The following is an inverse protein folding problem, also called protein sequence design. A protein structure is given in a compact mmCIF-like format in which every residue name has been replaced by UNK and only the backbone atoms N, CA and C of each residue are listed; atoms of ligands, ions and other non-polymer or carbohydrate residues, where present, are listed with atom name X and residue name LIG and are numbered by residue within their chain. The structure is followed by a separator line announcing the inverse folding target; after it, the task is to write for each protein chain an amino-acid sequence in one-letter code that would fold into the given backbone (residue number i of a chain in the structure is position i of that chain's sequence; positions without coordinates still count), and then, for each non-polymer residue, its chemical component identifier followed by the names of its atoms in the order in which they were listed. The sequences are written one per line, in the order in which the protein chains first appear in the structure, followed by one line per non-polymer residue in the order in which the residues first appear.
data_IF_742298874379
#
_entry.id   IF_742298874379
#
_cell.length_a   1.000
_cell.length_b   1.000
_cell.length_c   1.000
_cell.angle_alpha   90.00
_cell.angle_beta   90.00
_cell.angle_gamma   90.00
#
_symmetry.space_group_name_H-M   'P 1'
#
loop_
_entity.id
_entity.type
_entity.pdbx_description
1 polymer ?
#
# COMPACT_ATOMS: atom_id res chain seq x y z
N UNK A 1 -18.87 -21.88 -1.27
CA UNK A 1 -17.71 -21.90 0.00
C UNK A 1 -17.31 -20.52 0.31
N UNK A 2 -17.65 -20.17 1.07
CA UNK A 2 -16.99 -19.22 1.52
C UNK A 2 -15.55 -19.56 1.72
N UNK A 3 -14.49 -19.16 1.33
CA UNK A 3 -13.09 -19.38 1.63
C UNK A 3 -12.89 -18.56 3.13
N UNK A 4 -12.03 -19.39 4.05
CA UNK A 4 -12.16 -18.38 5.49
C UNK A 4 -10.40 -17.85 5.19
N UNK A 5 -10.54 -17.13 6.08
CA UNK A 5 -8.88 -16.71 6.57
C UNK A 5 -7.91 -17.46 6.58
N UNK A 6 -6.73 -17.97 6.20
CA UNK A 6 -5.50 -18.54 6.40
C UNK A 6 -5.30 -18.76 8.02
N UNK A 7 -5.31 -20.17 8.34
CA UNK A 7 -5.11 -20.07 9.68
C UNK A 7 -3.62 -19.98 9.97
N UNK A 8 -2.23 -20.22 9.20
CA UNK A 8 -1.05 -19.60 9.50
C UNK A 8 -0.39 -18.96 8.20
N UNK A 9 1.11 -18.16 8.99
CA UNK A 9 1.69 -17.74 7.73
C UNK A 9 2.13 -17.95 6.45
N UNK A 10 2.33 -19.31 6.80
CA UNK A 10 2.56 -20.05 5.62
C UNK A 10 1.46 -20.37 4.26
N UNK A 11 0.22 -21.11 4.96
CA UNK A 11 -0.82 -20.76 3.98
C UNK A 11 -1.19 -19.69 3.46
N UNK A 12 -1.00 -18.08 4.04
CA UNK A 12 -1.23 -17.08 3.62
C UNK A 12 -0.51 -16.47 2.48
N UNK A 13 0.68 -16.73 2.99
CA UNK A 13 2.22 -16.66 1.59
C UNK A 13 1.76 -17.51 0.18
N UNK A 14 1.33 -18.79 0.67
CA UNK A 14 0.76 -19.49 -1.15
C UNK A 14 -0.15 -18.71 -1.44
N UNK A 15 -1.38 -18.53 -0.59
CA UNK A 15 -2.50 -17.61 -1.21
C UNK A 15 -2.09 -16.31 -1.77
N UNK A 16 -1.65 -15.47 -1.24
CA UNK A 16 -0.95 -14.14 -2.14
C UNK A 16 -0.10 -14.51 -2.74
N UNK A 17 1.16 -15.53 -3.28
CA UNK A 17 1.78 -16.16 -4.20
C UNK A 17 0.74 -16.63 -5.44
N UNK A 18 -0.08 -17.31 -5.44
CA UNK A 18 -1.39 -17.72 -6.31
C UNK A 18 -1.91 -16.04 -6.74
N UNK A 19 -2.22 -15.62 -5.93
CA UNK A 19 -3.44 -14.26 -6.24
C UNK A 19 -2.65 -13.18 -6.86
N UNK A 20 -1.41 -12.86 -6.21
CA UNK A 20 -0.13 -11.96 -6.91
C UNK A 20 0.29 -12.02 -7.88
N UNK A 21 0.77 -13.57 -7.93
CA UNK A 21 2.23 -13.89 -8.91
C UNK A 21 1.79 -13.77 -10.63
N UNK A 22 0.53 -13.89 -10.74
CA UNK A 22 -0.01 -13.73 -12.32
C UNK A 22 -0.14 -12.00 -13.03
N UNK A 23 -0.12 -11.70 -11.58
CA UNK A 23 0.02 -9.68 -11.70
C UNK A 23 1.20 -9.34 -12.11
N UNK A 24 2.60 -9.77 -11.20
CA UNK A 24 4.05 -9.73 -11.05
C UNK A 24 4.49 -10.00 -12.38
N UNK A 25 3.80 -11.53 -13.02
CA UNK A 25 4.05 -12.08 -14.30
C UNK A 25 3.69 -11.25 -15.40
N UNK A 26 2.57 -10.33 -15.47
CA UNK A 26 2.17 -9.26 -16.38
C UNK A 26 2.92 -7.86 -16.26
N UNK A 27 3.40 -7.73 -15.18
CA UNK A 27 4.33 -6.76 -15.33
C UNK A 27 6.09 -6.93 -15.20
N UNK A 28 6.21 -7.98 -15.55
CA UNK A 28 7.71 -8.34 -15.94
C UNK A 28 8.10 -7.11 -17.15
N UNK A 29 9.14 -6.80 -16.60
CA UNK A 29 10.26 -5.51 -17.03
C UNK A 29 10.00 -4.34 -17.21
N UNK A 30 8.59 -4.34 -16.89
CA UNK A 30 8.06 -2.89 -16.43
C UNK A 30 8.18 -2.00 -15.26
N UNK A 31 7.97 -0.84 -15.05
CA UNK A 31 8.22 -0.14 -13.96
C UNK A 31 6.82 -0.40 -13.22
N UNK A 32 7.21 -0.35 -12.09
CA UNK A 32 5.75 -0.56 -10.91
C UNK A 32 5.66 0.21 -10.11
N UNK A 33 4.52 1.21 -9.80
CA UNK A 33 4.11 1.42 -8.44
C UNK A 33 3.52 0.73 -7.75
N UNK A 34 4.08 0.51 -6.00
CA UNK A 34 3.22 0.08 -5.20
C UNK A 34 3.17 0.94 -4.30
N UNK A 35 1.61 1.11 -4.30
CA UNK A 35 1.13 2.61 -3.25
C UNK A 35 0.29 1.84 -2.17
N UNK A 36 0.79 2.52 -1.09
CA UNK A 36 -0.28 2.50 0.15
C UNK A 36 -1.37 3.30 -0.32
N UNK A 37 -2.52 3.05 0.12
CA UNK A 37 -3.92 3.99 0.06
C UNK A 37 -4.01 4.74 1.45
N UNK A 38 -4.47 4.55 2.75
CA UNK A 38 -4.91 5.12 3.62
C UNK A 38 -3.73 5.74 4.45
N UNK A 39 -3.50 7.12 4.75
CA UNK A 39 -2.57 7.74 5.15
C UNK A 39 -1.62 8.32 4.18
N UNK A 40 -1.70 7.65 2.83
CA UNK A 40 -0.65 7.66 1.74
C UNK A 40 -1.43 8.69 0.67
N UNK A 41 -2.46 7.83 0.36
CA UNK A 41 -2.95 8.63 -0.64
C UNK A 41 -4.12 9.55 -0.49
N UNK A 42 -4.74 8.89 0.71
CA UNK A 42 -5.72 9.84 1.98
C UNK A 42 -5.02 10.41 3.38
N UNK A 43 -5.95 11.37 3.62
CA UNK A 43 -5.35 11.87 4.69
C UNK A 43 -6.09 10.55 5.99
N UNK A 44 -6.83 9.98 5.98
CA UNK A 44 -8.11 9.78 6.60
C UNK A 44 -7.08 7.78 6.50
N UNK A 45 -7.95 7.82 7.43
CA UNK A 45 -8.11 5.39 7.69
C UNK A 45 -9.58 5.34 6.98
N UNK A 46 -9.61 4.90 6.13
CA UNK A 46 -10.86 3.57 5.55
C UNK A 46 -11.29 2.78 6.14
N UNK A 47 -10.39 2.16 6.64
CA UNK A 47 -10.68 1.13 7.08
C UNK A 47 -10.98 1.08 8.77
N UNK A 48 -10.95 2.16 9.38
CA UNK A 48 -11.36 2.58 10.80
C UNK A 48 -12.82 3.67 10.39
N UNK A 49 -12.77 4.09 9.55
CA UNK A 49 -14.23 4.69 8.86
C UNK A 49 -15.09 3.50 9.04
N UNK A 50 -15.19 2.46 8.04
CA UNK A 50 -16.02 1.82 7.96
C UNK A 50 -16.43 0.88 9.15
N UNK A 51 -15.41 0.54 10.32
CA UNK A 51 -15.98 0.33 11.99
C UNK A 51 -16.71 1.12 12.17
N UNK A 52 -16.40 2.44 12.87
CA UNK A 52 -17.34 3.27 13.14
C UNK A 52 -18.66 3.13 12.10
N UNK A 53 -18.73 3.42 11.01
CA UNK A 53 -20.20 3.43 10.18
C UNK A 53 -20.27 1.70 10.47
N UNK A 54 -20.27 0.86 11.10
CA UNK A 54 -20.67 -0.57 10.98
C UNK A 54 -21.28 -0.66 12.81
N UNK A 55 -20.79 0.44 13.48
CA UNK A 55 -21.19 1.06 14.93
C UNK A 55 -20.41 0.15 15.76
N UNK A 56 -18.90 -0.19 15.47
CA UNK A 56 -17.99 -0.99 15.98
C UNK A 56 -16.98 0.20 16.73
N UNK A 57 -16.02 -0.02 17.69
CA UNK A 57 -14.94 0.70 18.56
C UNK A 57 -13.80 -0.16 17.68
N UNK A 58 -13.13 0.86 16.62
CA UNK A 58 -11.52 0.16 16.41
C UNK A 58 -10.78 0.40 17.60
N UNK A 59 -10.91 0.96 18.42
CA UNK A 59 -9.75 1.00 19.22
C UNK A 59 -9.60 -0.74 20.46
N UNK A 60 -10.13 -1.69 19.98
CA UNK A 60 -9.88 -2.93 19.97
C UNK A 60 -8.39 -3.16 19.32
N UNK A 61 -8.71 -2.80 18.01
CA UNK A 61 -8.00 -2.68 16.89
C UNK A 61 -6.54 -2.50 17.19
N UNK A 62 -6.32 -1.21 17.46
CA UNK A 62 -5.38 -0.77 17.95
C UNK A 62 -4.89 -0.91 19.37
N UNK A 63 -5.35 -1.37 20.25
CA UNK A 63 -4.90 -2.16 21.88
C UNK A 63 -3.78 -3.38 21.10
N UNK A 64 -4.73 -4.27 20.28
CA UNK A 64 -4.08 -5.49 19.67
C UNK A 64 -2.57 -5.37 18.97
N UNK A 65 -2.51 -4.10 18.12
CA UNK A 65 -0.92 -3.70 17.17
C UNK A 65 -0.18 -3.29 18.83
N UNK A 66 -1.18 -2.35 19.41
CA UNK A 66 -0.26 -1.97 20.66
C UNK A 66 0.78 -2.65 21.42
N UNK A 67 0.12 -4.37 22.04
CA UNK A 67 0.22 -5.11 22.86
C UNK A 67 1.29 -5.99 21.99
N UNK A 68 1.08 -6.69 20.90
CA UNK A 68 1.32 -7.79 19.97
C UNK A 68 2.52 -6.93 19.20
N UNK A 69 2.67 -5.66 18.74
CA UNK A 69 3.20 -5.59 17.25
C UNK A 69 2.34 -5.69 15.96
N UNK A 70 3.40 -5.33 15.20
CA UNK A 70 2.87 -5.27 13.61
C UNK A 70 3.45 -7.19 13.18
N UNK A 71 2.24 -7.90 13.83
CA UNK A 71 2.71 -9.46 13.46
C UNK A 71 1.69 -9.85 13.22
N UNK A 72 1.62 -11.50 12.02
CA UNK A 72 0.33 -12.03 11.58
C UNK A 72 -0.49 -12.34 12.45
N UNK A 73 -0.16 -12.59 13.71
CA UNK A 73 -1.69 -12.53 14.48
C UNK A 73 -2.85 -11.60 14.37
N UNK A 74 -2.20 -10.02 14.61
CA UNK A 74 -2.29 -8.82 14.82
C UNK A 74 -3.05 -8.56 13.62
N UNK A 75 -2.59 -8.59 12.45
CA UNK A 75 -3.38 -8.42 11.05
C UNK A 75 -4.01 -9.55 10.97
N UNK A 76 -4.37 -10.51 11.22
CA UNK A 76 -5.82 -11.40 11.26
C UNK A 76 -6.44 -11.07 11.77
N UNK A 77 -6.30 -10.84 13.15
CA UNK A 77 -7.14 -10.01 14.24
C UNK A 77 -7.94 -8.97 13.72
N UNK A 78 -6.90 -7.65 13.06
CA UNK A 78 -7.77 -6.77 12.29
C UNK A 78 -8.74 -7.17 10.91
N UNK A 79 -8.26 -8.36 10.24
CA UNK A 79 -8.91 -8.62 8.89
C UNK A 79 -9.91 -9.84 10.03
N UNK A 80 -10.06 -10.25 10.67
CA UNK A 80 -11.28 -11.06 11.50
C UNK A 80 -12.31 -9.93 12.20
N UNK A 81 -12.41 -9.08 12.47
CA UNK A 81 -12.90 -8.01 13.20
C UNK A 81 -13.85 -7.22 11.87
N UNK A 82 -13.35 -6.88 10.90
CA UNK A 82 -13.90 -6.33 9.70
C UNK A 82 -14.89 -7.28 8.86
N UNK A 83 -13.86 -8.85 8.39
CA UNK A 83 -15.12 -9.88 7.96
C UNK A 83 -15.95 -10.52 8.68
N UNK A 84 -16.04 -10.60 9.82
CA UNK A 84 -17.64 -10.67 10.89
C UNK A 84 -18.48 -10.02 10.61
N UNK A 85 -18.75 -8.51 10.12
CA UNK A 85 -19.02 -8.31 9.85
C UNK A 85 -20.36 -8.46 8.42
N UNK A 86 -19.63 -9.28 7.64
CA UNK A 86 -20.33 -10.13 6.34
C UNK A 86 -20.10 -9.01 5.27
N UNK A 87 -21.06 -9.94 4.19
CA UNK A 87 -20.86 -9.10 2.92
C UNK A 87 -21.80 -8.06 2.54
N UNK A 88 -23.02 -8.03 3.40
CA UNK A 88 -23.89 -7.10 3.28
C UNK A 88 -23.29 -5.32 4.02
N UNK A 89 -22.44 -5.90 5.36
CA UNK A 89 -22.02 -4.61 5.76
C UNK A 89 -20.82 -3.66 4.64
N UNK A 90 -20.26 -4.72 3.41
CA UNK A 90 -18.82 -4.47 2.74
C UNK A 90 -19.70 -3.73 2.21
N UNK A 91 -21.17 -4.43 0.94
CA UNK A 91 -21.90 -4.22 -0.03
C UNK A 91 -22.42 -2.78 0.46
N UNK A 92 -22.55 -2.24 1.39
CA UNK A 92 -23.00 -1.29 2.41
C UNK A 92 -22.06 -0.02 2.08
N UNK A 93 -21.53 -0.30 3.18
CA UNK A 93 -20.15 0.74 3.22
C UNK A 93 -18.77 1.09 2.30
N UNK A 94 -18.93 0.02 1.57
CA UNK A 94 -17.86 0.37 0.87
C UNK A 94 -17.65 1.29 -0.46
N UNK A 95 -19.00 1.05 -0.98
CA UNK A 95 -19.38 2.59 -2.06
C UNK A 95 -19.32 3.78 -1.18
N UNK A 96 -20.12 4.22 -0.04
CA UNK A 96 -20.55 5.06 0.25
C UNK A 96 -19.02 5.73 1.46
N UNK A 97 -18.10 4.86 1.81
CA UNK A 97 -16.55 5.60 2.06
C UNK A 97 -15.80 5.68 0.91
N UNK A 98 -15.85 4.76 -0.53
CA UNK A 98 -15.17 5.38 -1.08
C UNK A 98 -14.93 6.70 -2.35
N UNK A 99 -16.61 6.71 -1.82
CA UNK A 99 -16.71 8.61 -2.77
C UNK A 99 -17.20 9.24 -1.96
N UNK A 100 -17.03 9.18 -0.60
CA UNK A 100 -16.76 10.19 0.10
C UNK A 100 -15.11 10.44 0.33
N UNK A 101 -14.33 9.75 0.76
CA UNK A 101 -13.04 9.82 0.96
C UNK A 101 -12.40 10.84 0.03
N UNK A 102 -11.58 11.52 0.99
CA UNK A 102 -10.65 12.49 0.40
C UNK A 102 -9.25 12.28 -0.02
N UNK A 103 -8.85 12.81 -1.17
CA UNK A 103 -7.50 12.65 -1.18
C UNK A 103 -6.43 13.75 -1.06
N UNK A 104 -5.32 13.63 -0.60
CA UNK A 104 -4.45 14.28 -0.45
C UNK A 104 -3.83 15.42 -1.96
N UNK A 105 -3.80 16.38 -2.06
CA UNK A 105 -3.68 17.38 -3.45
C UNK A 105 -2.60 16.59 -4.12
N UNK A 106 -3.30 16.64 -5.45
CA UNK A 106 -1.85 16.31 -6.76
C UNK A 106 -1.50 14.52 -6.20
N UNK A 107 -2.47 13.50 -5.53
CA UNK A 107 -2.25 12.21 -5.92
C UNK A 107 -3.11 11.71 -7.18
N UNK A 108 -3.96 12.29 -7.40
CA UNK A 108 -4.87 11.53 -8.36
C UNK A 108 -4.21 12.17 -9.65
N UNK A 109 -3.27 13.32 -9.90
CA UNK A 109 -2.57 13.76 -11.08
C UNK A 109 -1.19 12.60 -11.20
N UNK A 110 -0.55 12.48 -9.85
CA UNK A 110 0.32 11.20 -9.55
C UNK A 110 -0.32 9.85 -10.29
N UNK A 111 -1.47 9.36 -9.67
CA UNK A 111 -1.51 7.83 -10.23
C UNK A 111 -2.10 8.21 -11.77
N UNK A 112 -2.61 9.08 -12.41
CA UNK A 112 -3.12 9.45 -13.64
C UNK A 112 -2.00 9.42 -14.60
N UNK A 113 -0.59 9.96 -14.30
CA UNK A 113 0.62 9.98 -14.80
C UNK A 113 1.21 8.89 -15.00
N UNK A 114 1.42 8.13 -13.47
CA UNK A 114 2.02 6.87 -12.96
C UNK A 114 1.38 5.89 -14.10
N UNK A 115 -0.34 5.39 -13.82
CA UNK A 115 -0.58 4.66 -14.70
C UNK A 115 -0.62 5.05 -16.58
N UNK A 116 -0.28 5.98 -16.79
CA UNK A 116 -0.14 6.27 -18.38
C UNK A 116 1.85 5.59 -18.54
N UNK A 117 2.38 5.41 -17.79
CA UNK A 117 3.75 4.95 -18.02
C UNK A 117 4.42 3.56 -16.98
N UNK A 118 3.80 2.78 -16.02
CA UNK A 118 3.77 2.29 -15.86
C UNK A 118 2.71 0.91 -15.34
N UNK A 119 2.62 -0.12 -14.38
CA UNK A 119 1.78 -0.24 -14.05
C UNK A 119 1.65 0.16 -12.24
N UNK A 120 0.43 0.25 -11.85
CA UNK A 120 0.21 1.05 -10.79
C UNK A 120 -0.80 -0.49 -10.02
N UNK A 121 -0.13 -0.29 -8.49
CA UNK A 121 -0.83 -1.20 -7.75
C UNK A 121 -1.16 -0.97 -6.22
N UNK A 122 -2.54 -0.24 -5.93
CA UNK A 122 -2.72 0.04 -4.31
C UNK A 122 -2.62 -0.89 -3.71
N UNK A 123 -1.89 -1.08 -2.72
CA UNK A 123 -1.45 -1.92 -1.38
C UNK A 123 -2.10 -1.48 -0.51
N UNK A 124 -2.70 -2.08 -0.04
CA UNK A 124 -3.83 -1.61 1.41
C UNK A 124 -3.88 -3.00 2.25
N UNK A 125 -3.47 -2.64 3.62
CA UNK A 125 -4.02 -3.62 4.62
C UNK A 125 -4.87 -3.70 5.05
N UNK A 126 -5.91 -2.24 4.88
CA UNK A 126 -7.41 -1.99 4.70
C UNK A 126 -8.52 -2.72 4.07
N UNK A 127 -9.50 -1.99 3.48
CA UNK A 127 -10.27 -2.89 2.95
C UNK A 127 -10.16 -2.20 1.19
N UNK A 128 -9.92 -3.57 0.63
CA UNK A 128 -9.56 -2.78 -0.97
C UNK A 128 -10.63 -2.53 -1.76
N UNK A 129 -11.61 -2.84 -1.25
CA UNK A 129 -12.86 -2.72 -2.23
C UNK A 129 -13.68 -1.09 -2.32
N UNK A 130 -13.26 -0.64 -0.77
CA UNK A 130 -13.09 0.92 -0.64
C UNK A 130 -12.25 1.66 -1.80
N UNK A 131 -11.30 0.91 -1.91
CA UNK A 131 -9.99 1.49 -2.89
C UNK A 131 -10.59 1.31 -4.48
N UNK A 132 -11.39 0.68 -4.48
CA UNK A 132 -12.28 0.23 -6.35
C UNK A 132 -12.87 1.42 -6.18
N UNK A 133 -13.99 1.67 -5.20
CA UNK A 133 -14.63 2.83 -5.35
C UNK A 133 -14.15 4.49 -5.41
N UNK A 134 -12.84 4.37 -4.90
CA UNK A 134 -12.14 5.78 -4.69
C UNK A 134 -11.22 5.78 -6.18
N UNK A 135 -11.11 4.84 -6.76
CA UNK A 135 -10.54 4.97 -8.09
C UNK A 135 -11.21 4.99 -9.03
N UNK A 136 -12.53 3.94 -9.06
CA UNK A 136 -13.85 4.87 -9.98
C UNK A 136 -14.48 5.79 -10.12
N UNK A 137 -14.47 6.67 -8.87
CA UNK A 137 -15.00 7.98 -8.74
C UNK A 137 -13.79 8.89 -9.32
N UNK A 138 -12.83 8.46 -9.53
CA UNK A 138 -11.45 9.34 -10.54
C UNK A 138 -11.38 8.73 -11.83
N UNK A 139 -12.15 7.73 -12.22
CA UNK A 139 -12.29 7.54 -13.54
C UNK A 139 -10.77 6.73 -13.66
N UNK A 140 -10.22 5.67 -12.81
CA UNK A 140 -8.86 5.20 -13.00
C UNK A 140 -8.86 3.92 -12.61
N UNK A 141 -10.05 2.98 -12.82
CA UNK A 141 -10.24 1.88 -13.04
C UNK A 141 -8.94 0.84 -13.35
N UNK A 142 -8.73 1.59 -14.31
CA UNK A 142 -6.96 0.23 -14.68
C UNK A 142 -5.73 0.57 -13.69
N UNK A 143 -5.89 0.63 -12.66
CA UNK A 143 -5.06 0.22 -11.27
C UNK A 143 -5.88 -0.72 -10.53
N UNK A 144 -4.90 -1.64 -10.51
CA UNK A 144 -5.72 -2.88 -9.28
C UNK A 144 -5.34 -2.51 -8.26
N UNK A 145 -6.36 -2.84 -7.33
CA UNK A 145 -5.67 -3.08 -5.59
C UNK A 145 -5.67 -4.01 -4.98
N UNK A 146 -4.30 -4.11 -4.21
CA UNK A 146 -4.16 -5.60 -3.66
C UNK A 146 -4.48 -4.98 -2.43
N UNK A 147 -4.88 -6.57 -1.57
CA UNK A 147 -5.63 -5.91 -0.15
C UNK A 147 -6.32 -7.29 -0.04
N UNK A 148 -6.15 -7.66 1.47
CA UNK A 148 -7.02 -9.00 1.84
C UNK A 148 -8.45 -9.17 2.40
N UNK A 149 -8.92 -7.76 3.00
CA UNK A 149 -9.93 -7.98 3.61
C UNK A 149 -11.42 -7.86 2.92
N UNK A 150 -11.42 -8.53 2.34
CA UNK A 150 -12.88 -8.53 1.43
C UNK A 150 -13.28 -10.30 1.94
N UNK A 151 -14.80 -10.28 2.04
CA UNK A 151 -15.34 -11.15 2.69
C UNK A 151 -15.43 -12.71 1.42
N UNK A 152 -15.04 -11.75 -0.08
CA UNK A 152 -15.57 -12.83 -1.40
C UNK A 152 -14.05 -13.86 -1.28
N UNK A 153 -12.56 -13.10 -0.74
CA UNK A 153 -11.65 -13.74 -1.05
C UNK A 153 -10.53 -13.39 -0.30
N UNK A 154 -10.47 -13.80 1.38
CA UNK A 154 -10.02 -13.27 2.32
C UNK A 154 -8.71 -13.64 2.71
N UNK A 155 -7.88 -13.04 2.77
CA UNK A 155 -6.46 -13.21 3.46
C UNK A 155 -5.74 -12.56 3.79
N UNK A 156 -4.66 -12.48 5.02
CA UNK A 156 -4.25 -11.48 6.06
C UNK A 156 -3.27 -10.45 5.02
N UNK A 157 -3.29 -9.21 5.04
CA UNK A 157 -2.81 -8.38 4.45
C UNK A 157 -2.21 -7.21 5.51
N UNK A 158 -0.52 -7.50 6.06
CA UNK A 158 0.13 -6.21 6.09
C UNK A 158 1.60 -5.97 5.83
N UNK A 159 2.25 -5.55 6.90
CA UNK A 159 3.81 -5.47 6.93
C UNK A 159 4.74 -6.74 5.81
N UNK A 160 4.60 -7.48 6.24
CA UNK A 160 5.31 -8.72 6.10
C UNK A 160 4.82 -8.64 4.63
N UNK A 161 3.32 -9.32 4.21
CA UNK A 161 2.53 -9.41 3.28
C UNK A 161 3.11 -8.32 2.36
N UNK A 162 2.95 -7.01 2.24
CA UNK A 162 3.75 -6.00 1.35
C UNK A 162 4.61 -6.19 0.99
N UNK A 163 5.60 -6.18 1.98
CA UNK A 163 7.03 -6.97 1.62
C UNK A 163 7.12 -8.24 0.68
N UNK A 164 6.31 -9.03 0.88
CA UNK A 164 6.17 -10.29 -0.30
C UNK A 164 5.89 -9.75 -1.43
N UNK A 165 4.94 -8.79 -1.54
CA UNK A 165 3.96 -8.79 -2.67
C UNK A 165 5.37 -7.97 -3.74
N UNK A 166 5.85 -7.02 -2.77
CA UNK A 166 7.25 -6.54 -3.51
C UNK A 166 8.37 -7.32 -3.85
N UNK A 167 8.21 -8.60 -3.07
CA UNK A 167 9.40 -9.41 -3.89
C UNK A 167 9.11 -10.40 -5.44
N UNK A 168 7.62 -10.10 -5.07
CA UNK A 168 7.17 -11.09 -6.06
C UNK A 168 7.30 -10.65 -7.62
N UNK A 169 7.23 -9.10 -7.40
CA UNK A 169 7.08 -8.27 -8.53
C UNK A 169 8.83 -8.16 -8.93
N UNK A 170 9.98 -8.05 -7.82
CA UNK A 170 11.38 -8.21 -7.83
C UNK A 170 12.09 -9.04 -8.96
N UNK A 171 11.19 -10.30 -8.11
CA UNK A 171 10.96 -11.73 -8.63
C UNK A 171 10.91 -11.97 -10.44
N UNK A 172 10.00 -11.01 -10.78
CA UNK A 172 9.40 -11.28 -12.01
C UNK A 172 10.56 -10.50 -13.22
N UNK A 173 11.08 -9.41 -12.37
CA UNK A 173 12.40 -8.33 -12.62
C UNK A 173 11.20 -7.14 -13.51
N UNK A 174 10.54 -7.27 -12.40
CA UNK A 174 10.10 -5.35 -12.12
C UNK A 174 10.97 -4.56 -11.62
N UNK A 175 11.02 -2.97 -11.96
CA UNK A 175 11.77 -2.13 -11.71
C UNK A 175 10.47 -1.52 -10.40
N UNK A 176 10.84 -1.77 -9.02
CA UNK A 176 9.39 -1.61 -8.19
C UNK A 176 10.11 0.14 -7.33
N UNK A 177 8.84 1.30 -7.21
CA UNK A 177 8.56 2.19 -6.59
C UNK A 177 7.83 1.62 -5.61
N UNK A 178 8.21 1.95 -4.66
CA UNK A 178 7.47 1.85 -3.61
C UNK A 178 7.13 3.12 -2.77
N UNK A 179 5.76 3.69 -2.83
CA UNK A 179 4.99 4.53 -2.05
C UNK A 179 4.05 4.23 -0.46
N UNK A 180 4.50 4.55 0.87
CA UNK A 180 3.88 4.78 1.70
C UNK A 180 4.02 5.58 2.88
N UNK A 181 3.43 5.37 4.02
CA UNK A 181 3.60 6.58 5.16
C UNK A 181 3.72 5.81 6.66
N UNK A 182 3.97 4.62 6.82
CA UNK A 182 3.73 4.18 8.16
C UNK A 182 5.07 2.91 8.39
N UNK A 183 5.21 2.29 9.64
CA UNK A 183 6.20 1.50 9.85
C UNK A 183 5.17 -0.22 9.28
N UNK A 184 3.48 0.14 8.60
CA UNK A 184 3.52 -1.38 7.86
C UNK A 184 3.77 -1.49 6.33
N UNK A 185 4.65 -0.32 6.08
CA UNK A 185 5.11 -0.33 4.35
C UNK A 185 6.57 -0.09 4.60
N UNK A 186 7.44 -0.55 5.98
CA UNK A 186 8.91 -0.71 5.89
C UNK A 186 9.30 -1.49 4.82
N UNK A 187 8.55 -2.80 5.04
CA UNK A 187 8.98 -3.96 4.34
C UNK A 187 9.51 -3.66 2.66
N UNK A 188 8.29 -3.07 2.48
CA UNK A 188 8.29 -3.03 0.80
C UNK A 188 8.62 -1.90 0.19
N UNK A 189 8.69 -0.99 1.05
CA UNK A 189 10.02 0.31 0.64
C UNK A 189 11.24 -0.06 1.00
N UNK A 190 11.84 -0.79 1.84
CA UNK A 190 12.88 -1.12 2.04
C UNK A 190 13.29 -2.44 1.07
N UNK A 191 12.42 -2.76 0.48
CA UNK A 191 12.81 -3.52 -0.48
C UNK A 191 12.89 -3.33 -2.36
N UNK A 192 11.98 -1.99 -2.04
CA UNK A 192 11.97 -1.83 -3.74
C UNK A 192 13.31 -0.74 -4.76
N UNK A 193 13.53 -0.88 -5.41
CA UNK A 193 14.35 0.19 -6.03
C UNK A 193 14.29 1.78 -5.41
N UNK A 194 13.11 2.20 -5.27
CA UNK A 194 13.16 3.29 -4.52
C UNK A 194 11.84 3.49 -3.80
N UNK A 195 12.38 4.38 -2.75
CA UNK A 195 11.15 4.73 -1.75
C UNK A 195 10.58 5.86 -1.46
N UNK A 196 9.44 6.11 -1.88
CA UNK A 196 8.51 7.72 -1.38
C UNK A 196 7.82 7.48 -0.03
N UNK A 197 8.48 8.66 1.09
CA UNK A 197 7.96 8.33 2.66
C UNK A 197 6.63 9.56 2.33
N UNK A 198 5.36 9.38 2.45
CA UNK A 198 4.60 10.41 2.55
C UNK A 198 4.81 11.02 3.67
N UNK A 199 4.91 12.23 4.36
CA UNK A 199 4.70 12.61 5.39
C UNK A 199 3.90 12.74 6.08
N UNK A 200 3.01 12.33 6.94
CA UNK A 200 2.29 12.82 7.64
C UNK A 200 2.36 12.67 9.03
N UNK A 201 2.09 14.15 10.10
CA UNK A 201 2.38 14.42 11.32
C UNK A 201 3.79 13.65 12.20
N UNK A 202 3.10 12.82 12.90
CA UNK A 202 4.13 11.71 13.52
C UNK A 202 4.51 10.62 13.21
N UNK A 203 3.97 9.56 12.29
CA UNK A 203 3.66 8.38 11.57
C UNK A 203 5.49 8.28 11.48
N UNK A 204 6.36 8.67 10.33
CA UNK A 204 6.83 8.33 9.95
C UNK A 204 8.30 8.35 10.88
N UNK A 205 8.40 8.44 12.54
CA UNK A 205 9.41 8.33 13.50
C UNK A 205 9.64 6.81 13.51
N UNK A 206 8.68 5.95 12.99
CA UNK A 206 9.06 4.34 13.06
C UNK A 206 9.59 3.87 11.77
N UNK A 207 9.37 4.65 10.68
CA UNK A 207 9.69 3.85 9.23
C UNK A 207 11.08 4.78 8.90
N UNK A 208 11.24 5.69 9.06
CA UNK A 208 12.78 6.00 8.96
C UNK A 208 13.71 5.23 9.31
N UNK A 209 13.85 5.13 10.24
CA UNK A 209 14.92 4.21 10.65
C UNK A 209 15.42 2.64 9.84
N UNK A 210 13.87 2.38 9.23
CA UNK A 210 14.48 1.23 8.32
C UNK A 210 14.90 1.72 6.65
N UNK A 211 14.53 3.07 6.71
CA UNK A 211 15.24 3.29 5.62
C UNK A 211 16.66 4.45 5.50
N UNK A 212 17.53 3.98 6.51
CA UNK A 212 18.56 4.99 6.83
C UNK A 212 19.50 3.98 5.79
N UNK A 213 19.29 2.95 5.46
CA UNK A 213 20.50 2.35 4.13
C UNK A 213 19.89 2.41 2.88
N UNK A 214 18.76 2.80 2.71
CA UNK A 214 17.78 2.87 1.42
C UNK A 214 18.95 3.64 0.53
N UNK A 215 19.01 3.27 -0.69
CA UNK A 215 19.95 4.25 -1.24
C UNK A 215 19.55 5.22 -2.14
N UNK A 216 18.23 5.78 -2.27
CA UNK A 216 17.20 6.22 -3.00
C UNK A 216 15.60 6.19 -2.42
N UNK A 217 15.53 6.99 -1.30
CA UNK A 217 14.57 7.62 -0.71
C UNK A 217 14.21 8.89 -0.72
N UNK A 218 12.93 9.11 -1.36
CA UNK A 218 12.30 10.33 -1.32
C UNK A 218 10.98 11.12 -0.55
N UNK A 219 10.73 11.77 -0.21
CA UNK A 219 9.37 12.27 0.29
C UNK A 219 8.53 13.26 -0.09
N UNK A 220 6.96 13.08 0.11
CA UNK A 220 6.18 14.10 -0.25
C UNK A 220 5.41 14.65 0.84
N UNK A 221 5.29 15.97 1.29
CA UNK A 221 4.72 16.30 2.55
C UNK A 221 3.53 17.32 2.40
N UNK A 222 2.14 16.05 2.07
CA UNK A 222 1.05 16.70 1.88
C UNK A 222 1.19 17.12 3.42
N UNK A 223 1.12 16.82 4.38
CA UNK A 223 0.98 17.25 6.07
C UNK A 223 2.05 17.40 6.85
N UNK A 224 2.23 18.15 7.56
CA UNK A 224 3.36 18.10 8.67
C UNK A 224 4.43 18.81 8.10
N UNK A 225 5.65 18.26 8.92
CA UNK A 225 7.13 18.68 9.11
C UNK A 225 8.37 17.93 7.87
N UNK A 226 9.02 18.25 7.29
CA UNK A 226 9.27 17.51 6.23
C UNK A 226 10.81 16.77 6.53
N UNK A 227 11.13 15.64 6.54
CA UNK A 227 12.63 15.78 7.09
C UNK A 227 13.74 16.23 6.16
N UNK A 228 14.69 16.65 6.95
CA UNK A 228 15.84 17.85 6.56
C UNK A 228 16.73 16.78 5.32
N UNK A 229 16.84 15.72 5.55
CA UNK A 229 17.81 14.73 5.05
C UNK A 229 17.10 13.89 3.54
N UNK A 230 16.27 14.53 3.62
CA UNK A 230 15.23 13.26 2.48
C UNK A 230 14.90 14.37 1.47
N UNK A 231 15.58 14.43 -0.20
CA UNK A 231 14.57 14.59 -0.89
C UNK A 231 13.52 15.38 -1.29
N UNK A 232 12.82 16.14 -1.21
CA UNK A 232 11.23 16.37 -0.63
C UNK A 232 10.75 16.78 -2.53
N UNK A 233 9.41 15.77 -2.91
CA UNK A 233 8.96 15.84 -4.13
C UNK A 233 7.41 16.57 -4.01
N UNK A 234 6.49 16.97 -4.85
CA UNK A 234 5.05 16.65 -5.36
C UNK A 234 4.31 15.46 -5.43
N UNK A 235 3.30 14.87 -5.53
CA UNK A 235 2.66 14.15 -5.97
C UNK A 235 3.14 13.96 -7.13
N UNK A 236 2.57 14.67 -8.06
CA UNK A 236 2.93 14.70 -9.84
C UNK A 236 4.14 14.32 -9.92
N UNK A 237 5.13 14.83 -8.88
CA UNK A 237 6.99 14.64 -9.10
C UNK A 237 6.93 13.52 -9.14
N UNK A 238 6.47 12.52 -8.52
CA UNK A 238 6.48 11.14 -7.90
C UNK A 238 6.44 9.96 -9.14
N UNK A 239 5.45 10.48 -10.02
CA UNK A 239 5.24 9.75 -11.58
C UNK A 239 6.32 9.75 -12.42
N UNK A 240 7.64 10.99 -11.81
CA UNK A 240 8.61 11.13 -13.05
C UNK A 240 9.86 10.72 -12.20
N UNK A 241 9.96 10.40 -11.03
CA UNK A 241 11.35 9.33 -10.24
C UNK A 241 11.48 8.41 -10.93
N UNK A 242 10.81 7.66 -11.52
CA UNK A 242 11.02 5.98 -12.62
C UNK A 242 12.15 6.67 -13.39
N UNK A 243 11.69 7.54 -13.79
CA UNK A 243 13.00 8.22 -15.35
C UNK A 243 14.43 8.40 -14.86
N UNK A 244 14.52 8.93 -13.65
CA UNK A 244 15.84 9.74 -13.11
C UNK A 244 16.79 8.30 -13.07
N UNK A 245 16.06 7.27 -12.10
CA UNK A 245 16.84 6.22 -11.98
C UNK A 245 17.39 5.31 -13.49
N UNK A 246 16.74 5.18 -14.09
CA UNK A 246 17.15 4.27 -16.00
C UNK A 246 18.18 5.86 -16.02
N UNK A 247 18.01 6.89 -16.05
CA UNK A 247 19.85 8.04 -16.45
C UNK A 247 20.76 7.64 -15.38
N UNK A 248 20.62 7.59 -14.09
CA UNK A 248 21.69 7.36 -13.84
C UNK A 248 22.39 5.92 -13.60
N UNK A 249 21.84 4.93 -13.59
CA UNK A 249 22.39 3.64 -14.27
C UNK A 249 23.07 4.06 -15.44
N UNK A 250 22.67 4.03 -16.35
CA UNK A 250 22.96 4.80 -17.69
C UNK A 250 24.21 5.13 -17.76
N UNK A 251 24.63 6.16 -16.43
CA UNK A 251 26.04 6.94 -15.93
C UNK A 251 26.99 6.25 -15.53
N UNK A 252 26.43 5.12 -14.56
CA UNK A 252 27.33 4.57 -13.71
C UNK A 252 28.44 3.99 -14.44
N UNK A 253 29.75 4.05 -14.56
CA UNK A 253 30.85 3.65 -15.34
C UNK A 253 30.92 1.65 -14.97
N UNK A 254 30.80 0.89 -16.06
CA UNK A 254 30.89 -0.49 -15.85
C UNK A 254 32.25 -0.30 -15.57
N UNK A 255 32.26 -1.06 -13.93
CA UNK A 255 33.47 -1.57 -13.70
C UNK A 255 33.86 -2.67 -14.24
N UNK A 256 34.89 -2.55 -15.08
CA UNK A 256 35.78 -3.43 -15.65
C UNK A 256 36.83 -4.11 -14.73
#
# INVERSE_FOLDING_TARGET
MTLGLPLTAKENAERITTLIGPLAQAARGRRVFLVDGDHTLSPDDTSRNFLRRAGLDPMDIKRRFQQDGYCFGSFRFHAEAHLNLGEEAFAHWCPLIGREAVLHEGAIDFLRQASANAAVFIVTAGIPRIWYYVLEKHHLEGIEVIGGIDPRDPYVFGRREKGDVCRLFLAAGANVIGVGDSDVDSEMLQLAHQAVVVVNQHRNSDLLPHLARHPFVWQVVPRGVPHNDIPKLDFPAVAAIAHRYDAKIAEAPLCS
#
